data_IF_777765844093
#
_entry.id   IF_777765844093
#
_cell.length_a   1.000
_cell.length_b   1.000
_cell.length_c   1.000
_cell.angle_alpha   90.00
_cell.angle_beta   90.00
_cell.angle_gamma   90.00
#
_symmetry.space_group_name_H-M   'P 1'
#
loop_
_entity.id
_entity.type
_entity.pdbx_description
1 polymer ?
#
# COMPACT_ATOMS: atom_id res chain seq x y z
N UNK A 1 2.64 24.95 -2.99
CA UNK A 1 3.38 22.82 -3.67
C UNK A 1 4.12 23.09 -3.95
N UNK A 2 4.95 22.05 -2.87
CA UNK A 2 5.94 21.71 -3.14
C UNK A 2 6.91 20.37 -2.11
N UNK A 3 5.99 19.24 -2.80
CA UNK A 3 6.33 17.83 -2.51
C UNK A 3 8.14 17.91 -2.25
N UNK A 4 8.45 16.91 -1.27
CA UNK A 4 10.03 16.76 -1.89
C UNK A 4 10.35 15.63 -2.75
N UNK A 5 9.52 14.48 -3.01
CA UNK A 5 9.08 13.68 -4.34
C UNK A 5 7.88 13.23 -4.44
N UNK A 6 7.77 13.23 -5.69
CA UNK A 6 6.32 12.65 -6.30
C UNK A 6 6.68 12.76 -8.01
N UNK A 7 5.67 12.36 -8.09
CA UNK A 7 5.19 11.62 -9.57
C UNK A 7 3.90 11.61 -9.91
N UNK A 8 3.59 11.95 -11.07
CA UNK A 8 1.97 12.09 -11.76
C UNK A 8 1.81 11.79 -13.22
N UNK A 9 0.95 10.88 -13.42
CA UNK A 9 1.10 9.58 -14.71
C UNK A 9 -0.13 9.38 -15.00
N UNK A 10 -0.35 9.41 -16.37
CA UNK A 10 -1.56 8.62 -16.53
C UNK A 10 -1.32 6.74 -16.65
N UNK A 11 -2.38 6.49 -16.15
CA UNK A 11 -2.38 4.90 -16.20
C UNK A 11 -2.30 4.13 -17.25
N UNK A 12 -2.66 4.67 -18.47
CA UNK A 12 -2.60 4.00 -19.60
C UNK A 12 -1.42 4.14 -20.35
N UNK A 13 0.09 4.21 -19.40
CA UNK A 13 1.15 4.25 -20.13
C UNK A 13 1.67 5.97 -20.93
N UNK A 14 0.90 6.63 -21.39
CA UNK A 14 1.27 7.93 -21.08
C UNK A 14 2.78 8.40 -20.95
N UNK A 15 2.92 9.61 -21.34
CA UNK A 15 4.24 10.86 -20.51
C UNK A 15 3.91 11.08 -19.50
N UNK A 16 4.90 10.86 -18.67
CA UNK A 16 4.61 11.57 -17.22
C UNK A 16 4.15 13.27 -17.54
N UNK A 17 3.46 13.68 -16.57
CA UNK A 17 2.82 14.78 -16.35
C UNK A 17 3.68 15.77 -15.62
N UNK A 18 4.00 14.63 -14.76
CA UNK A 18 4.77 16.00 -13.35
C UNK A 18 6.22 14.62 -12.82
N UNK A 19 6.76 15.93 -12.24
CA UNK A 19 8.24 14.86 -11.84
C UNK A 19 9.18 15.85 -10.69
N UNK A 20 8.94 15.25 -9.59
CA UNK A 20 9.99 15.67 -8.67
C UNK A 20 10.57 15.17 -7.95
N UNK A 21 12.44 15.08 -7.99
CA UNK A 21 13.50 13.90 -7.20
C UNK A 21 12.47 12.81 -7.13
N UNK A 22 11.84 11.92 -8.70
CA UNK A 22 11.27 11.08 -8.64
C UNK A 22 11.94 9.94 -8.57
N UNK A 23 13.25 9.37 -8.83
CA UNK A 23 14.00 8.61 -8.44
C UNK A 23 14.86 8.81 -7.19
N UNK A 24 14.89 9.83 -6.83
CA UNK A 24 15.42 9.93 -5.10
C UNK A 24 15.32 8.61 -4.56
N UNK A 25 15.98 8.15 -4.12
CA UNK A 25 15.91 7.30 -2.84
C UNK A 25 15.27 7.72 -1.50
N UNK A 26 14.30 7.10 -1.22
CA UNK A 26 13.22 7.53 -0.08
C UNK A 26 12.76 6.53 0.79
N UNK A 27 12.38 6.89 1.88
CA UNK A 27 11.94 5.40 2.99
C UNK A 27 10.41 5.13 2.65
N UNK A 28 10.14 4.34 2.47
CA UNK A 28 8.27 3.92 1.57
C UNK A 28 7.56 3.79 2.69
N UNK A 29 7.94 3.49 3.87
CA UNK A 29 6.94 3.25 5.50
C UNK A 29 5.94 2.15 4.85
N UNK A 30 4.46 1.95 5.04
CA UNK A 30 3.75 1.04 5.04
C UNK A 30 3.33 1.29 2.90
N UNK A 31 3.93 2.09 2.41
CA UNK A 31 3.76 1.80 1.00
C UNK A 31 4.38 0.66 0.11
N UNK A 32 5.47 0.10 0.83
CA UNK A 32 5.78 -1.44 1.18
C UNK A 32 4.91 -1.83 0.69
N UNK A 33 3.48 -1.94 1.27
CA UNK A 33 2.74 -3.41 1.51
C UNK A 33 1.86 -3.29 0.02
N UNK A 34 2.20 -2.62 -1.17
CA UNK A 34 1.93 -2.32 -2.59
C UNK A 34 2.44 -3.62 -3.55
N UNK A 35 3.62 -4.04 -2.80
CA UNK A 35 4.09 -4.96 -3.52
C UNK A 35 3.68 -6.86 -2.67
N UNK A 36 3.69 -6.26 -1.40
CA UNK A 36 3.25 -7.09 -0.46
C UNK A 36 1.91 -7.97 -0.71
N UNK A 37 0.74 -6.89 -1.37
CA UNK A 37 -0.05 -6.92 -1.77
C UNK A 37 -0.34 -8.03 -3.42
N UNK A 38 0.51 -7.21 -4.15
CA UNK A 38 0.46 -7.70 -5.22
C UNK A 38 1.29 -9.10 -5.57
N UNK A 39 2.09 -9.40 -4.65
CA UNK A 39 2.81 -10.82 -4.54
C UNK A 39 1.81 -11.92 -4.34
N UNK A 40 0.63 -11.43 -3.02
CA UNK A 40 -0.15 -12.05 -2.69
C UNK A 40 -1.33 -12.23 -3.39
N UNK A 41 -1.83 -11.56 -4.26
CA UNK A 41 -2.65 -11.33 -5.32
C UNK A 41 -2.56 -12.43 -6.97
N UNK A 42 -1.05 -12.04 -7.07
CA UNK A 42 -0.42 -12.78 -8.27
C UNK A 42 -0.05 -14.25 -8.00
N UNK A 43 0.14 -14.57 -7.18
CA UNK A 43 1.41 -15.53 -6.50
C UNK A 43 0.58 -16.84 -5.41
N UNK A 44 -0.33 -15.89 -4.28
CA UNK A 44 -0.85 -16.56 -3.59
C UNK A 44 -2.32 -17.25 -4.00
N UNK A 45 -2.92 -18.06 -2.65
CA UNK A 45 -4.57 -18.16 -3.65
C UNK A 45 -5.47 -17.76 -2.21
N UNK A 46 -5.85 -16.96 -2.65
CA UNK A 46 -6.75 -16.38 -1.52
C UNK A 46 -8.29 -17.03 -0.85
N UNK A 47 -8.43 -18.11 -1.10
CA UNK A 47 -9.54 -18.98 -0.40
C UNK A 47 -8.28 -20.25 0.76
N UNK A 48 -6.80 -19.63 0.95
CA UNK A 48 -6.05 -20.66 1.82
C UNK A 48 -6.69 -20.18 3.22
N UNK A 49 -7.16 -20.76 3.65
CA UNK A 49 -6.60 -20.87 5.64
C UNK A 49 -5.76 -20.85 6.21
N UNK A 50 -5.12 -19.74 6.77
CA UNK A 50 -4.35 -19.48 7.30
C UNK A 50 -4.10 -19.68 9.10
N UNK A 51 -3.67 -19.82 9.62
CA UNK A 51 -3.38 -19.88 10.87
C UNK A 51 -1.91 -19.60 11.33
N UNK A 52 -2.08 -18.27 12.07
CA UNK A 52 -1.10 -17.26 12.42
C UNK A 52 -0.32 -17.63 13.00
N UNK A 53 0.98 -17.27 13.15
CA UNK A 53 1.99 -17.87 14.53
C UNK A 53 2.70 -16.51 14.75
N UNK A 54 3.74 -17.12 15.61
CA UNK A 54 4.19 -15.26 16.12
C UNK A 54 4.54 -14.48 15.39
N UNK A 55 4.69 -14.46 14.35
CA UNK A 55 5.02 -13.71 12.84
C UNK A 55 4.10 -12.21 13.48
N UNK A 56 2.95 -12.14 13.86
CA UNK A 56 2.11 -11.30 13.85
C UNK A 56 2.17 -10.24 15.18
N UNK A 57 3.05 -10.63 15.59
CA UNK A 57 3.31 -10.41 17.59
C UNK A 57 4.56 -8.74 16.78
N UNK A 58 4.19 -7.94 16.85
CA UNK A 58 4.88 -6.63 16.19
C UNK A 58 5.09 -5.69 17.29
N UNK A 59 6.55 -5.61 17.86
CA UNK A 59 6.86 -5.50 19.07
C UNK A 59 7.29 -3.77 18.64
N UNK A 60 7.50 -2.89 17.32
CA UNK A 60 7.62 -1.64 17.25
C UNK A 60 6.25 -0.78 17.67
N UNK A 61 7.09 0.51 18.63
CA UNK A 61 6.19 1.22 19.56
C UNK A 61 5.07 1.76 17.91
N UNK A 62 3.99 2.18 18.24
CA UNK A 62 2.82 2.52 16.86
C UNK A 62 2.86 2.23 16.24
N UNK A 63 3.21 1.09 15.75
CA UNK A 63 3.26 0.24 14.20
C UNK A 63 1.54 0.00 14.25
N UNK A 64 1.30 0.02 12.86
CA UNK A 64 -0.01 -0.02 12.47
C UNK A 64 -0.54 -1.67 12.40
N UNK A 65 -1.46 -1.96 12.99
CA UNK A 65 -1.87 -3.57 12.99
C UNK A 65 -3.76 -3.73 12.75
N UNK A 66 -3.93 -4.84 11.81
CA UNK A 66 -4.79 -5.28 11.74
C UNK A 66 -5.50 -6.13 12.94
N UNK A 67 -4.65 -6.07 14.32
CA UNK A 67 -5.05 -6.79 15.80
C UNK A 67 -5.14 -7.91 15.45
N UNK A 68 -4.14 -8.60 14.23
CA UNK A 68 -4.53 -10.15 14.55
C UNK A 68 -3.49 -10.90 15.49
N UNK A 69 -3.50 -11.91 16.48
CA UNK A 69 -3.16 -12.75 17.20
C UNK A 69 -2.85 -13.94 16.67
N UNK A 70 -1.46 -14.41 17.17
CA UNK A 70 -1.64 -15.96 16.88
C UNK A 70 -2.04 -16.84 17.80
N UNK A 71 -2.27 -18.12 16.75
CA UNK A 71 -3.62 -18.43 16.45
C UNK A 71 -4.85 -18.53 15.89
N UNK A 72 -4.65 -17.35 15.47
CA UNK A 72 -6.00 -16.59 14.66
C UNK A 72 -6.21 -17.42 13.01
N UNK A 73 -7.43 -17.68 12.54
CA UNK A 73 -7.03 -18.22 11.69
C UNK A 73 -7.87 -17.30 10.20
N UNK A 74 -7.27 -17.31 9.12
CA UNK A 74 -8.42 -16.07 8.41
C UNK A 74 -7.57 -16.45 6.88
N UNK A 75 -8.86 -16.16 5.96
CA UNK A 75 -8.58 -16.54 4.71
C UNK A 75 -7.18 -15.34 4.56
N UNK A 76 -6.62 -15.51 2.97
CA UNK A 76 -5.46 -14.94 2.12
C UNK A 76 -6.16 -13.92 1.94
N UNK A 77 -7.25 -13.65 1.81
CA UNK A 77 -8.36 -12.58 1.14
C UNK A 77 -8.25 -11.52 2.21
N UNK A 78 -9.04 -12.41 3.39
CA UNK A 78 -8.75 -11.15 4.72
C UNK A 78 -7.44 -10.70 5.08
N UNK A 79 -6.42 -11.32 5.21
CA UNK A 79 -5.25 -11.06 5.41
C UNK A 79 -4.69 -9.88 4.39
N UNK A 80 -5.05 -10.22 3.49
CA UNK A 80 -4.52 -8.84 2.01
C UNK A 80 -5.72 -7.63 2.89
N UNK A 81 -6.56 -7.57 3.04
CA UNK A 81 -7.71 -6.76 3.57
C UNK A 81 -6.85 -6.38 4.80
N UNK A 82 -6.71 -6.23 5.41
CA UNK A 82 -6.24 -6.06 6.69
C UNK A 82 -5.04 -5.68 6.74
N UNK A 83 -4.28 -6.26 5.26
CA UNK A 83 -2.62 -5.71 5.17
C UNK A 83 -2.91 -4.52 4.69
N UNK A 84 -3.82 -3.83 3.82
CA UNK A 84 -4.19 -2.66 3.22
C UNK A 84 -5.07 -1.81 3.55
N UNK A 85 -6.16 -2.11 4.74
CA UNK A 85 -7.01 -1.13 4.75
C UNK A 85 -6.55 -0.47 5.88
N UNK A 86 -5.98 -1.04 7.22
CA UNK A 86 -5.52 -0.53 8.52
C UNK A 86 -4.26 -0.34 8.40
N UNK A 87 -2.98 -0.96 7.37
CA UNK A 87 -1.54 -1.06 7.14
C UNK A 87 -1.26 -2.22 8.18
N UNK A 88 -1.96 -3.39 8.21
CA UNK A 88 -1.21 -4.06 9.50
C UNK A 88 -0.27 -4.53 8.98
N UNK A 89 0.87 -4.34 9.34
CA UNK A 89 2.14 -5.08 10.26
C UNK A 89 2.56 -6.24 10.48
N UNK A 90 1.11 -6.83 11.14
CA UNK A 90 0.51 -8.17 11.66
C UNK A 90 0.61 -9.18 10.10
N UNK A 91 -0.56 -7.99 9.33
CA UNK A 91 -1.07 -8.85 8.15
C UNK A 91 0.23 -9.22 7.03
N UNK A 92 1.01 -8.41 7.27
CA UNK A 92 2.36 -8.53 6.05
C UNK A 92 2.95 -9.71 6.49
N UNK A 93 3.33 -9.68 7.82
CA UNK A 93 3.92 -10.46 8.22
C UNK A 93 3.39 -12.40 8.10
N UNK A 94 2.31 -12.83 8.61
CA UNK A 94 1.34 -13.73 7.94
C UNK A 94 1.22 -13.81 6.63
N UNK A 95 1.27 -12.69 6.16
CA UNK A 95 1.30 -13.04 4.22
C UNK A 95 2.07 -13.90 3.93
N UNK A 96 3.87 -12.99 4.53
CA UNK A 96 5.03 -13.53 3.85
C UNK A 96 5.41 -14.59 4.08
N UNK A 97 5.25 -15.19 5.81
CA UNK A 97 5.37 -16.21 6.10
C UNK A 97 4.42 -17.03 5.43
N UNK A 98 3.48 -16.90 4.76
CA UNK A 98 2.26 -18.05 4.67
C UNK A 98 2.37 -18.25 2.78
N UNK A 99 3.29 -17.40 2.17
CA UNK A 99 3.92 -17.66 1.02
C UNK A 99 4.97 -18.17 0.56
N UNK A 100 6.11 -17.83 1.59
CA UNK A 100 7.39 -17.98 1.56
C UNK A 100 7.92 -19.05 2.51
N UNK A 101 7.37 -19.03 3.74
CA UNK A 101 7.92 -19.65 4.78
C UNK A 101 9.45 -19.20 5.54
N UNK A 102 9.67 -17.87 5.25
CA UNK A 102 10.04 -16.60 5.57
C UNK A 102 9.95 -15.49 5.22
N UNK A 103 10.61 -14.31 6.32
CA UNK A 103 10.59 -13.07 5.85
C UNK A 103 11.63 -13.23 4.76
N UNK A 104 12.66 -13.28 4.83
CA UNK A 104 13.86 -13.16 3.59
C UNK A 104 13.32 -14.04 2.45
N UNK A 105 13.12 -15.23 2.54
CA UNK A 105 12.40 -15.51 1.01
C UNK A 105 11.31 -14.87 0.56
N UNK A 106 10.46 -14.21 1.31
CA UNK A 106 9.54 -13.08 1.06
C UNK A 106 9.85 -12.24 0.13
N UNK A 107 10.81 -11.30 0.75
CA UNK A 107 11.71 -10.30 0.06
C UNK A 107 12.83 -10.61 -0.77
N UNK A 108 12.96 -11.61 -0.64
CA UNK A 108 13.50 -12.40 -2.05
C UNK A 108 12.51 -11.67 -3.53
N UNK A 109 11.55 -12.50 -3.17
CA UNK A 109 10.31 -12.47 -4.67
C UNK A 109 10.06 -11.06 -4.30
N UNK A 110 9.78 -10.26 -3.46
CA UNK A 110 9.69 -8.82 -3.48
C UNK A 110 10.44 -8.09 -4.52
N UNK A 111 11.70 -8.51 -4.38
CA UNK A 111 12.90 -7.70 -5.01
C UNK A 111 13.12 -8.20 -6.24
N UNK A 112 13.12 -9.56 -6.76
CA UNK A 112 12.60 -9.87 -7.91
C UNK A 112 11.64 -9.26 -9.04
N UNK A 113 10.20 -9.00 -8.01
CA UNK A 113 9.17 -8.52 -8.43
C UNK A 113 9.60 -7.12 -9.23
N UNK A 114 9.96 -6.29 -8.30
CA UNK A 114 10.23 -4.94 -7.94
C UNK A 114 11.76 -4.93 -9.61
N UNK A 115 12.29 -5.85 -9.76
CA UNK A 115 13.29 -6.03 -10.90
C UNK A 115 11.93 -5.80 -11.78
N UNK A 116 11.51 -7.08 -12.12
CA UNK A 116 10.60 -7.43 -13.08
C UNK A 116 9.76 -6.29 -13.91
N UNK A 117 9.14 -5.35 -13.15
CA UNK A 117 8.14 -3.88 -13.13
C UNK A 117 9.20 -3.22 -13.44
N UNK A 118 10.54 -3.38 -13.39
CA UNK A 118 11.04 -2.01 -14.12
C UNK A 118 11.59 -1.33 -12.90
N UNK A 119 11.62 -0.90 -11.51
CA UNK A 119 11.30 -0.64 -10.24
C UNK A 119 12.85 -0.46 -9.68
N UNK A 120 14.05 -0.19 -10.25
CA UNK A 120 15.27 -0.41 -10.26
C UNK A 120 15.75 0.79 -9.19
N UNK A 121 15.56 1.69 -8.72
CA UNK A 121 15.44 2.26 -7.55
C UNK A 121 14.94 1.87 -6.85
N UNK A 122 14.55 0.67 -6.56
CA UNK A 122 14.05 0.26 -5.14
C UNK A 122 14.61 -1.34 -4.41
N UNK A 123 14.48 -1.19 -2.93
CA UNK A 123 15.26 -2.64 -2.47
C UNK A 123 14.25 -2.54 -1.48
N UNK A 124 13.91 -3.72 -1.08
CA UNK A 124 13.45 -4.29 0.08
C UNK A 124 13.87 -5.08 1.49
N UNK A 125 13.57 -4.97 2.74
CA UNK A 125 14.57 -5.79 3.58
C UNK A 125 13.32 -6.30 4.13
N UNK A 126 11.96 -5.99 3.92
CA UNK A 126 10.79 -6.60 4.83
C UNK A 126 9.33 -6.34 4.19
N UNK A 127 8.31 -7.16 4.59
CA UNK A 127 7.16 -7.47 3.86
C UNK A 127 6.24 -5.93 4.16
N UNK A 128 6.63 -5.18 5.57
CA UNK A 128 5.47 -4.17 5.93
C UNK A 128 5.78 -2.80 6.00
N UNK A 129 7.26 -2.03 5.47
CA UNK A 129 7.66 -1.08 5.62
C UNK A 129 8.54 -0.03 7.01
N UNK A 130 8.35 -1.33 7.90
CA UNK A 130 8.88 -0.49 9.15
C UNK A 130 10.53 -0.09 8.61
N UNK A 131 11.18 0.85 9.36
CA UNK A 131 12.31 1.77 9.04
C UNK A 131 13.80 0.91 9.08
N UNK A 132 14.33 0.80 8.21
CA UNK A 132 15.80 -0.03 7.96
C UNK A 132 16.29 0.99 6.78
N UNK A 133 17.71 1.54 6.98
CA UNK A 133 18.74 2.13 5.93
C UNK A 133 19.07 1.15 4.60
N UNK A 134 18.47 -0.07 4.82
CA UNK A 134 18.75 -0.19 3.64
C UNK A 134 17.39 -0.71 2.29
N UNK A 135 16.21 -0.46 3.08
CA UNK A 135 15.02 -0.42 2.92
C UNK A 135 14.13 0.68 2.11
N UNK A 136 14.47 1.16 1.09
CA UNK A 136 14.20 2.26 -0.01
C UNK A 136 13.48 2.19 -1.35
N UNK A 137 12.96 2.93 -1.68
CA UNK A 137 12.22 3.29 -3.10
C UNK A 137 12.28 4.66 -3.58
N UNK A 138 11.80 4.88 -4.93
CA UNK A 138 11.39 5.75 -5.21
C UNK A 138 9.98 6.45 -5.47
N UNK A 139 9.65 7.58 -5.75
CA UNK A 139 8.41 8.15 -6.45
C UNK A 139 7.65 7.42 -7.90
N UNK A 140 8.89 6.73 -8.66
CA UNK A 140 8.45 6.98 -9.76
C UNK A 140 8.15 5.23 -9.67
N UNK A 141 9.48 4.57 -9.05
CA UNK A 141 9.18 3.27 -8.57
C UNK A 141 7.85 2.47 -8.13
N UNK A 142 7.43 3.68 -6.81
CA UNK A 142 6.23 3.24 -6.41
C UNK A 142 5.14 3.34 -7.65
N UNK A 143 5.21 4.18 -8.45
CA UNK A 143 4.10 4.28 -9.73
C UNK A 143 4.05 3.07 -10.51
N UNK A 144 5.13 2.51 -11.29
CA UNK A 144 5.42 1.40 -11.37
C UNK A 144 4.69 0.45 -11.09
N UNK A 145 5.41 0.03 -9.70
CA UNK A 145 4.34 -1.14 -9.05
C UNK A 145 2.62 -0.65 -8.74
N UNK A 146 2.35 0.03 -8.44
CA UNK A 146 0.96 0.39 -8.47
C UNK A 146 0.18 0.58 -9.68
N UNK A 147 0.80 0.97 -10.72
CA UNK A 147 0.35 0.26 -12.40
C UNK A 147 -0.28 -0.77 -12.25
N UNK A 148 0.88 -1.54 -11.99
CA UNK A 148 0.89 -2.90 -12.11
C UNK A 148 -0.40 -3.51 -11.47
N UNK A 149 -0.07 -3.20 -10.17
CA UNK A 149 -0.94 -3.66 -9.07
C UNK A 149 -2.34 -3.34 -10.02
N UNK A 150 -2.98 -2.05 -10.53
CA UNK A 150 -4.68 -1.33 -10.94
C UNK A 150 -4.77 -2.68 -12.02
N UNK A 151 -3.91 -3.02 -12.81
CA UNK A 151 -4.20 -4.16 -13.67
C UNK A 151 -4.55 -5.47 -12.84
N UNK A 152 -4.86 -6.34 -11.68
CA UNK A 152 -5.43 -7.06 -10.91
C UNK A 152 -6.67 -6.43 -10.56
N UNK A 153 -7.65 -6.92 -10.80
CA UNK A 153 -9.19 -6.34 -10.64
C UNK A 153 -8.77 -6.45 -9.00
N UNK A 154 -9.01 -7.58 -7.93
CA UNK A 154 -9.10 -8.03 -6.81
C UNK A 154 -8.45 -6.47 -6.10
N UNK A 155 -6.73 -6.34 -6.38
CA UNK A 155 -5.70 -5.13 -6.12
C UNK A 155 -6.74 -3.96 -5.82
N UNK A 156 -6.92 -3.15 -7.30
CA UNK A 156 -8.01 -2.26 -7.41
C UNK A 156 -9.18 -2.25 -6.69
N UNK A 157 -9.88 -3.15 -6.07
CA UNK A 157 -10.91 -3.42 -5.55
C UNK A 157 -10.63 -3.36 -4.00
N UNK A 158 -9.52 -3.84 -3.38
CA UNK A 158 -9.02 -3.96 -2.11
C UNK A 158 -9.06 -2.05 -1.84
N UNK A 159 -7.68 -1.93 -2.63
CA UNK A 159 -7.45 -0.40 -2.55
C UNK A 159 -8.37 0.43 -2.38
N UNK A 160 -9.36 0.40 -2.96
CA UNK A 160 -10.59 1.31 -3.20
C UNK A 160 -11.90 1.11 -1.97
N UNK A 161 -11.66 0.22 -1.44
CA UNK A 161 -12.44 -0.27 -0.11
C UNK A 161 -12.40 0.77 0.33
N UNK A 162 -13.75 1.37 1.14
CA UNK A 162 -13.56 1.75 2.41
C UNK A 162 -13.64 1.38 3.63
N UNK A 163 -14.39 0.04 3.55
CA UNK A 163 -14.43 -0.80 5.37
C UNK A 163 -14.76 -1.95 4.62
N UNK A 164 -14.27 -3.03 5.52
CA UNK A 164 -13.99 -4.34 5.45
C UNK A 164 -14.25 -5.05 7.01
N UNK A 165 -15.41 -5.54 6.82
CA UNK A 165 -16.04 -6.96 8.08
C UNK A 165 -14.94 -8.06 8.23
N UNK A 166 -13.70 -8.58 8.66
CA UNK A 166 -13.48 -9.63 8.71
C UNK A 166 -14.28 -10.59 10.04
N UNK A 167 -14.63 -12.05 9.43
CA UNK A 167 -15.09 -12.49 10.71
C UNK A 167 -14.28 -13.79 10.23
N UNK A 168 -13.41 -14.54 11.69
CA UNK A 168 -12.68 -15.19 11.58
C UNK A 168 -12.57 -16.29 13.03
N UNK A 169 -11.78 -17.05 13.05
CA UNK A 169 -11.70 -17.74 14.15
C UNK A 169 -10.27 -17.52 15.09
N UNK A 170 -10.67 -17.40 16.35
CA UNK A 170 -9.68 -17.20 17.61
C UNK A 170 -9.04 -18.37 17.76
N UNK A 171 -7.76 -18.76 18.67
CA UNK A 171 -6.79 -19.85 19.03
C UNK A 171 -7.96 -20.84 19.52
N UNK A 172 -8.50 -19.95 20.60
CA UNK A 172 -9.71 -20.68 21.35
C UNK A 172 -10.80 -21.37 20.69
N UNK A 173 -11.30 -21.20 19.22
CA UNK A 173 -11.87 -21.34 18.26
C UNK A 173 -13.41 -20.65 18.67
N UNK A 174 -13.23 -19.63 19.14
CA UNK A 174 -14.26 -18.26 18.98
C UNK A 174 -13.99 -18.12 17.73
N UNK A 175 -15.59 -16.89 17.38
CA UNK A 175 -15.44 -16.51 16.19
C UNK A 175 -15.16 -14.83 16.72
N UNK A 176 -14.47 -14.01 15.68
CA UNK A 176 -14.08 -12.79 16.19
C UNK A 176 -14.77 -11.46 14.62
N UNK A 177 -15.23 -10.83 15.04
CA UNK A 177 -15.46 -9.74 13.83
C UNK A 177 -14.56 -8.67 14.35
N UNK A 178 -14.23 -8.22 13.43
CA UNK A 178 -13.23 -6.65 13.35
C UNK A 178 -13.62 -6.00 12.04
N UNK A 179 -14.10 -4.77 11.98
CA UNK A 179 -14.19 -3.57 10.81
C UNK A 179 -12.88 -3.17 10.62
N UNK A 180 -11.88 -3.19 9.71
CA UNK A 180 -11.06 -2.03 9.18
C UNK A 180 -11.77 -1.29 8.33
N UNK A 181 -10.58 -0.18 8.66
CA UNK A 181 -11.04 0.91 7.50
C UNK A 181 -9.90 1.92 6.98
N UNK A 182 -10.10 2.00 5.56
CA UNK A 182 -9.09 2.15 4.86
C UNK A 182 -8.97 3.34 5.07
N UNK A 183 -7.69 3.71 5.26
CA UNK A 183 -6.34 4.69 5.88
C UNK A 183 -6.42 5.72 5.37
N UNK A 184 -6.51 5.15 3.63
CA UNK A 184 -6.44 7.16 2.47
C UNK A 184 -7.97 7.55 2.76
N UNK A 185 -7.64 9.29 3.00
CA UNK A 185 -8.47 9.90 3.44
C UNK A 185 -9.83 10.02 2.29
N UNK A 186 -9.21 10.25 1.15
CA UNK A 186 -10.30 10.16 -0.07
C UNK A 186 -10.79 9.37 0.00
N UNK A 187 -10.66 7.85 0.44
CA UNK A 187 -11.48 6.86 0.46
C UNK A 187 -12.43 6.43 1.37
N UNK A 188 -11.50 6.65 2.99
CA UNK A 188 -12.57 6.94 3.67
C UNK A 188 -13.53 8.11 3.69
N UNK A 189 -13.69 9.00 3.21
CA UNK A 189 -14.15 10.80 2.82
C UNK A 189 -13.77 11.53 4.06
N UNK A 190 -12.94 11.71 4.49
CA UNK A 190 -12.60 12.27 5.82
C UNK A 190 -11.33 13.52 5.21
N UNK A 191 -11.38 13.23 3.83
CA UNK A 191 -10.88 14.40 3.03
C UNK A 191 -11.91 14.52 2.00
N UNK A 192 -12.01 16.09 1.55
CA UNK A 192 -12.50 16.25 -0.15
C UNK A 192 -11.84 15.87 -1.38
N UNK A 193 -12.57 15.55 -2.05
CA UNK A 193 -12.01 14.64 -3.55
C UNK A 193 -11.47 15.90 -4.30
N UNK A 194 -10.57 16.35 -4.84
CA UNK A 194 -9.64 16.94 -5.70
C UNK A 194 -11.08 17.33 -6.67
N UNK A 195 -10.60 18.67 -7.56
CA UNK A 195 -11.95 19.36 -8.26
C UNK A 195 -12.06 18.25 -9.64
N UNK A 196 -12.94 17.96 -9.76
CA UNK A 196 -13.21 17.53 -11.80
C UNK A 196 -12.09 15.91 -11.46
N UNK A 197 -12.26 15.25 -10.65
CA UNK A 197 -11.82 13.49 -10.71
C UNK A 197 -11.66 13.54 -9.52
N UNK A 198 -11.78 11.79 -9.59
CA UNK A 198 -11.75 11.34 -8.46
C UNK A 198 -11.21 9.99 -8.01
N UNK A 199 -10.62 9.98 -6.75
CA UNK A 199 -9.69 9.05 -5.83
C UNK A 199 -10.22 8.03 -6.22
N UNK A 200 -9.90 7.06 -6.42
CA UNK A 200 -10.43 5.38 -6.11
C UNK A 200 -10.25 4.61 -5.73
N UNK A 201 -8.51 4.59 -5.43
CA UNK A 201 -7.86 3.52 -5.18
C UNK A 201 -6.54 4.47 -4.59
N UNK A 202 -5.84 3.80 -3.83
CA UNK A 202 -4.73 4.42 -2.79
C UNK A 202 -4.16 3.43 -1.71
N UNK A 203 -2.68 3.66 -1.14
CA UNK A 203 -2.21 3.29 0.19
C UNK A 203 -1.31 4.46 0.87
N UNK A 204 -1.60 4.66 1.70
CA UNK A 204 -0.91 5.26 2.44
C UNK A 204 0.39 4.60 3.28
N UNK A 205 1.67 5.53 4.01
CA UNK A 205 2.31 5.29 4.40
C UNK A 205 3.00 6.27 5.54
N UNK A 206 3.19 6.03 6.70
CA UNK A 206 3.73 6.75 7.74
C UNK A 206 4.87 6.38 8.24
N UNK A 207 6.04 6.72 9.06
CA UNK A 207 7.16 6.59 9.73
C UNK A 207 7.73 7.73 9.99
N UNK A 208 8.48 8.00 11.13
CA UNK A 208 9.51 9.51 11.51
C UNK A 208 10.11 9.66 10.38
N UNK A 209 11.36 8.76 9.91
CA UNK A 209 11.73 8.35 8.87
C UNK A 209 11.25 8.40 7.50
N UNK A 210 10.39 8.40 7.35
CA UNK A 210 9.28 8.81 6.04
C UNK A 210 8.89 9.61 5.73
N UNK A 211 8.60 10.34 6.93
CA UNK A 211 6.94 11.14 6.64
C UNK A 211 5.85 11.09 6.08
N UNK A 212 5.11 11.53 5.62
CA UNK A 212 3.68 11.32 5.45
C UNK A 212 3.88 10.72 3.81
N UNK A 213 3.76 9.76 3.42
CA UNK A 213 3.21 8.89 1.84
C UNK A 213 2.17 8.71 1.27
N UNK A 214 1.86 8.67 0.07
CA UNK A 214 0.55 8.42 -0.57
C UNK A 214 0.67 8.07 -1.60
N UNK A 215 0.51 6.77 -2.23
CA UNK A 215 0.22 6.49 -3.70
C UNK A 215 -1.34 6.08 -3.88
N UNK A 216 -1.72 7.24 -5.04
CA UNK A 216 -3.44 6.92 -5.66
C UNK A 216 -3.44 7.02 -6.70
N UNK A 217 -4.71 6.76 -7.05
CA UNK A 217 -5.42 6.81 -8.45
C UNK A 217 -6.64 7.65 -8.29
N UNK A 218 -6.59 8.28 -9.45
CA UNK A 218 -8.13 8.83 -9.35
C UNK A 218 -8.06 8.41 -10.96
N UNK A 219 -9.51 9.42 -11.11
CA UNK A 219 -10.43 8.86 -12.23
C UNK A 219 -11.11 10.52 -12.86
N UNK A 220 -10.85 11.05 -13.63
CA UNK A 220 -11.25 12.64 -14.06
C UNK A 220 -12.56 12.34 -14.68
N UNK A 221 -13.53 13.34 -14.89
CA UNK A 221 -14.51 13.37 -15.23
C UNK A 221 -14.87 12.65 -16.59
N UNK A 222 -14.11 12.65 -17.61
CA UNK A 222 -13.63 12.65 -18.64
C UNK A 222 -13.57 11.04 -18.81
N UNK A 223 -13.25 10.18 -17.89
CA UNK A 223 -12.97 8.99 -17.77
C UNK A 223 -11.12 8.58 -18.06
N UNK A 224 -10.58 9.36 -17.66
CA UNK A 224 -8.93 8.86 -17.59
C UNK A 224 -8.65 8.51 -16.35
N UNK A 225 -7.95 7.65 -16.15
CA UNK A 225 -7.58 7.00 -14.81
C UNK A 225 -5.71 7.68 -14.81
N UNK A 226 -5.72 8.34 -13.72
CA UNK A 226 -4.12 8.72 -13.05
C UNK A 226 -3.69 8.06 -12.12
N UNK A 227 -2.01 7.84 -11.98
CA UNK A 227 -1.69 7.28 -10.79
C UNK A 227 -0.58 8.66 -10.36
N UNK A 228 -0.78 8.91 -9.07
CA UNK A 228 0.39 9.88 -8.50
C UNK A 228 0.96 9.42 -6.96
N UNK A 229 2.34 9.90 -7.01
CA UNK A 229 2.77 9.47 -5.65
C UNK A 229 3.42 10.67 -5.05
N UNK A 230 3.38 10.70 -3.99
CA UNK A 230 3.58 12.26 -3.11
C UNK A 230 4.61 11.72 -1.73
N UNK A 231 5.80 11.68 -1.36
CA UNK A 231 6.80 11.11 -0.38
C UNK A 231 7.24 12.18 0.46
N UNK A 232 7.57 11.60 1.25
CA UNK A 232 8.33 12.72 2.31
C UNK A 232 7.29 14.06 3.06
N UNK A 233 5.69 14.07 2.99
CA UNK A 233 5.29 15.51 3.00
C UNK A 233 5.08 15.23 4.74
N UNK A 234 5.42 16.31 5.63
CA UNK A 234 5.52 17.00 6.33
C UNK A 234 4.43 16.62 7.59
N UNK A 235 3.52 17.10 6.89
CA UNK A 235 1.95 16.31 7.37
C UNK A 235 1.20 16.34 7.06
N UNK A 236 -0.14 15.26 7.46
CA UNK A 236 -1.42 14.70 6.57
C UNK A 236 -1.88 15.81 5.84
N UNK A 237 -2.43 16.87 6.69
CA UNK A 237 -2.87 18.36 5.87
C UNK A 237 -1.90 18.93 4.30
N UNK A 238 -0.61 18.62 4.44
CA UNK A 238 0.02 18.89 3.27
C UNK A 238 0.09 17.78 2.53
N UNK A 239 -0.06 16.57 2.65
CA UNK A 239 0.27 15.56 1.94
C UNK A 239 -1.13 15.43 0.88
N UNK A 240 -2.54 15.25 1.92
CA UNK A 240 -3.44 15.52 0.83
C UNK A 240 -3.95 17.16 -0.27
N UNK A 241 -3.22 17.90 0.36
CA UNK A 241 -3.04 19.05 -0.51
C UNK A 241 -2.07 19.17 -1.40
N UNK A 242 -1.10 18.30 -1.39
CA UNK A 242 -0.25 17.69 -2.81
C UNK A 242 -1.12 17.09 -3.50
N UNK A 243 -1.38 15.97 -3.31
CA UNK A 243 -2.08 14.80 -3.82
C UNK A 243 -3.08 15.69 -5.10
N UNK A 244 -4.35 16.45 -3.96
CA UNK A 244 -5.28 17.59 -4.65
C UNK A 244 -4.88 17.78 -5.91
N UNK A 245 -3.37 18.87 -5.95
CA UNK A 245 -3.25 19.77 -6.77
C UNK A 245 -2.33 18.50 -7.79
N UNK A 246 -2.04 17.60 -7.57
CA UNK A 246 -0.75 16.49 -8.53
C UNK A 246 -2.31 16.51 -9.36
N UNK A 247 -3.34 15.98 -9.19
CA UNK A 247 -4.33 15.51 -9.44
C UNK A 247 -5.05 16.27 -10.39
N UNK A 248 -5.39 17.24 -10.24
CA UNK A 248 -5.90 19.10 -10.82
C UNK A 248 -4.93 19.20 -11.86
N UNK A 249 -3.53 18.92 -11.66
CA UNK A 249 -2.57 19.48 -12.96
C UNK A 249 -2.97 18.22 -14.36
N UNK A 250 -3.36 16.84 -14.15
CA UNK A 250 -3.70 15.86 -15.14
C UNK A 250 -5.04 16.29 -15.93
N UNK A 251 -5.88 17.37 -15.66
CA UNK A 251 -6.90 18.10 -16.50
C UNK A 251 -6.89 19.21 -16.77
N UNK A 252 -5.97 19.97 -16.49
CA UNK A 252 -5.42 21.45 -16.88
C UNK A 252 -5.08 21.11 -17.98
#
# INVERSE_FOLDING_TARGET
FAPKSAVLSPQDGGDVIFAKDARAHMNPASTTKIMTAILALKYGNLSDSVTVGNEVVITEPGASLAKIKPGDTLTMEQLVYGLMLPSGNDAANAIAIHMAGSIDAFVEMMNKEAKEIGAVDTHFVNANGLTNPDHYTSAYDLYLMFHEGLKIPKFKKITGTKTYVANYKQANGSSKSVTWTNGNQFISNESPQPNGITVFAGKTGTTLAAGNCLVAAAKSDNGKEYVAVVLNAKTKPILYDNMARLFEKAIQ
#
